data_IF_228753776509
#
_entry.id   IF_228753776509
#
_cell.length_a   1.000
_cell.length_b   1.000
_cell.length_c   1.000
_cell.angle_alpha   90.00
_cell.angle_beta   90.00
_cell.angle_gamma   90.00
#
_symmetry.space_group_name_H-M   'P 1'
#
loop_
_entity.id
_entity.type
_entity.pdbx_description
1 polymer ?
#
# COMPACT_ATOMS: atom_id res chain seq x y z
N UNK A 1 -28.28 -3.84 -92.83
CA UNK A 1 -27.37 -2.68 -92.49
C UNK A 1 -27.74 -2.18 -91.92
N UNK A 2 -29.23 -1.88 -91.09
CA UNK A 2 -29.95 -1.03 -89.87
C UNK A 2 -29.64 -2.43 -88.86
N UNK A 3 -30.13 -3.14 -88.66
CA UNK A 3 -29.79 -4.19 -87.33
C UNK A 3 -28.45 -4.45 -86.70
N UNK A 4 -27.06 -4.33 -88.14
CA UNK A 4 -25.69 -4.47 -87.47
C UNK A 4 -25.73 -3.63 -86.74
N UNK A 5 -26.11 -2.35 -86.86
CA UNK A 5 -25.83 -0.95 -86.36
C UNK A 5 -26.60 -0.69 -85.18
N UNK A 6 -27.51 -1.28 -85.39
CA UNK A 6 -28.84 -1.54 -83.46
C UNK A 6 -27.74 -2.38 -82.80
N UNK A 7 -27.56 -3.73 -83.18
CA UNK A 7 -26.96 -4.82 -82.57
C UNK A 7 -25.18 -4.21 -81.60
N UNK A 8 -24.42 -3.42 -82.56
CA UNK A 8 -23.22 -2.84 -82.04
C UNK A 8 -23.35 -1.75 -80.67
N UNK A 9 -24.57 -0.86 -81.20
CA UNK A 9 -24.88 0.28 -80.01
C UNK A 9 -25.59 -0.17 -78.66
N UNK A 10 -26.35 -1.13 -78.96
CA UNK A 10 -26.75 -2.24 -77.86
C UNK A 10 -25.50 -2.64 -77.14
N UNK A 11 -24.66 -3.40 -77.55
CA UNK A 11 -23.47 -4.06 -77.42
C UNK A 11 -22.71 -3.23 -76.28
N UNK A 12 -21.99 -1.60 -77.08
CA UNK A 12 -21.34 -0.85 -76.60
C UNK A 12 -22.12 -0.55 -75.40
N UNK A 13 -23.95 -0.33 -74.87
CA UNK A 13 -24.29 0.00 -73.87
C UNK A 13 -23.77 -1.03 -73.08
N UNK A 14 -24.09 -2.17 -73.28
CA UNK A 14 -24.20 -3.25 -72.13
C UNK A 14 -22.79 -3.41 -71.84
N UNK A 15 -21.69 -3.15 -72.56
CA UNK A 15 -19.85 -2.73 -71.83
C UNK A 15 -20.23 -1.24 -70.85
N UNK A 16 -20.43 -0.68 -71.26
CA UNK A 16 -20.68 0.37 -70.65
C UNK A 16 -21.24 0.00 -69.01
N UNK A 17 -22.43 -0.29 -69.45
CA UNK A 17 -23.15 -0.52 -68.06
C UNK A 17 -22.32 -1.43 -66.59
N UNK A 18 -21.87 -3.14 -67.47
CA UNK A 18 -21.28 -3.68 -66.54
C UNK A 18 -19.90 -3.22 -65.94
N UNK A 19 -18.97 -2.25 -66.73
CA UNK A 19 -17.84 -1.34 -66.11
C UNK A 19 -18.47 -0.27 -65.00
N UNK A 20 -19.68 0.34 -65.32
CA UNK A 20 -20.36 1.11 -64.06
C UNK A 20 -20.40 0.77 -62.54
N UNK A 21 -21.01 -0.87 -62.98
CA UNK A 21 -21.67 -1.81 -62.01
C UNK A 21 -20.15 -2.04 -61.20
N UNK A 22 -19.15 -2.91 -61.81
CA UNK A 22 -18.01 -3.07 -61.60
C UNK A 22 -17.12 -2.14 -60.40
N UNK A 23 -17.15 -0.84 -61.06
CA UNK A 23 -16.65 0.37 -60.35
C UNK A 23 -17.47 0.98 -59.33
N UNK A 24 -19.04 0.65 -59.14
CA UNK A 24 -19.59 1.02 -57.88
C UNK A 24 -19.44 -0.28 -56.78
N UNK A 25 -19.52 -1.43 -57.18
CA UNK A 25 -19.83 -2.57 -56.26
C UNK A 25 -17.96 -2.30 -55.88
N UNK A 26 -17.05 -2.01 -56.00
CA UNK A 26 -15.63 -1.70 -55.57
C UNK A 26 -15.53 -0.53 -54.36
N UNK A 27 -16.53 0.94 -54.72
CA UNK A 27 -16.56 1.86 -54.02
C UNK A 27 -17.45 1.15 -52.70
N UNK A 28 -18.00 0.84 -52.88
CA UNK A 28 -19.48 0.09 -52.00
C UNK A 28 -18.25 -0.77 -50.66
N UNK A 29 -17.92 -1.62 -51.73
CA UNK A 29 -16.58 -2.90 -50.48
C UNK A 29 -15.63 -1.74 -49.53
N UNK A 30 -14.95 -0.93 -50.15
CA UNK A 30 -14.05 -0.27 -49.81
C UNK A 30 -14.71 0.89 -48.48
N UNK A 31 -16.29 1.46 -48.66
CA UNK A 31 -16.94 2.60 -47.72
C UNK A 31 -17.03 1.26 -46.33
N UNK A 32 -17.46 0.12 -46.93
CA UNK A 32 -17.96 -0.71 -46.20
C UNK A 32 -16.52 -1.34 -45.20
N UNK A 33 -15.43 -1.27 -45.72
CA UNK A 33 -13.67 -1.04 -44.58
C UNK A 33 -13.76 -0.12 -43.83
N UNK A 34 -13.92 1.19 -44.17
CA UNK A 34 -14.37 2.47 -43.82
C UNK A 34 -14.51 2.14 -42.20
N UNK A 35 -16.00 2.34 -42.40
CA UNK A 35 -16.72 2.17 -41.45
C UNK A 35 -16.97 0.98 -39.73
N UNK A 36 -16.38 -0.43 -40.37
CA UNK A 36 -15.46 -1.29 -39.57
C UNK A 36 -14.25 -0.69 -39.10
N UNK A 37 -13.90 -0.07 -39.61
CA UNK A 37 -12.30 0.49 -39.06
C UNK A 37 -12.70 1.39 -37.55
N UNK A 38 -13.97 2.21 -38.18
CA UNK A 38 -14.16 4.09 -37.04
C UNK A 38 -15.07 3.00 -36.22
N UNK A 39 -15.58 2.62 -35.88
CA UNK A 39 -16.63 1.19 -34.70
C UNK A 39 -15.63 0.66 -34.05
N UNK A 40 -14.10 0.35 -34.69
CA UNK A 40 -13.38 -0.28 -33.68
C UNK A 40 -12.10 0.90 -33.24
N UNK A 41 -12.18 1.84 -33.79
CA UNK A 41 -11.10 3.13 -33.00
C UNK A 41 -12.37 3.88 -32.10
N UNK A 42 -13.32 4.17 -32.05
CA UNK A 42 -14.57 4.46 -31.55
C UNK A 42 -14.71 3.48 -30.43
N UNK A 43 -14.59 2.34 -30.33
CA UNK A 43 -14.42 1.21 -29.30
C UNK A 43 -13.53 1.65 -28.51
N UNK A 44 -12.27 1.82 -29.06
CA UNK A 44 -11.08 2.09 -28.54
C UNK A 44 -10.70 3.35 -27.63
N UNK A 45 -11.11 4.28 -28.29
CA UNK A 45 -11.63 5.71 -28.06
C UNK A 45 -12.25 6.00 -26.68
N UNK A 46 -13.41 5.43 -26.98
CA UNK A 46 -14.86 5.54 -25.60
C UNK A 46 -14.14 4.72 -24.50
N UNK A 47 -12.96 3.95 -24.60
CA UNK A 47 -12.85 3.12 -23.23
C UNK A 47 -11.80 3.25 -22.54
N UNK A 48 -11.03 4.46 -22.99
CA UNK A 48 -10.01 4.70 -22.78
C UNK A 48 -8.76 3.87 -22.32
N UNK A 49 -7.11 4.27 -22.22
CA UNK A 49 -6.10 3.48 -22.33
C UNK A 49 -6.65 2.37 -20.92
N UNK A 50 -6.66 1.14 -20.96
CA UNK A 50 -6.52 0.20 -19.96
C UNK A 50 -5.96 0.45 -18.62
N UNK A 51 -4.81 0.96 -18.71
CA UNK A 51 -3.73 1.07 -17.86
C UNK A 51 -4.39 2.62 -16.70
N UNK A 52 -4.75 3.59 -17.67
CA UNK A 52 -5.36 4.39 -16.99
C UNK A 52 -6.17 4.54 -16.30
N UNK A 53 -7.36 3.26 -16.82
CA UNK A 53 -9.08 2.85 -15.98
C UNK A 53 -8.05 2.34 -14.88
N UNK A 54 -7.37 0.83 -14.73
CA UNK A 54 -6.97 0.41 -13.84
C UNK A 54 -6.38 1.08 -12.49
N UNK A 55 -5.25 2.31 -12.95
CA UNK A 55 -4.71 3.11 -12.15
C UNK A 55 -6.03 4.15 -11.37
N UNK A 56 -7.11 4.33 -12.38
CA UNK A 56 -7.90 5.39 -11.45
C UNK A 56 -8.73 4.34 -10.42
N UNK A 57 -9.18 3.25 -10.88
CA UNK A 57 -9.94 2.47 -9.72
C UNK A 57 -8.80 1.73 -9.10
N UNK A 58 -8.23 2.07 -8.93
CA UNK A 58 -6.95 1.32 -8.03
C UNK A 58 -6.55 2.51 -6.90
N UNK A 59 -6.38 3.63 -7.56
CA UNK A 59 -6.55 5.02 -6.63
C UNK A 59 -8.05 5.33 -6.37
N UNK A 60 -8.82 4.99 -6.43
CA UNK A 60 -10.79 4.65 -6.08
C UNK A 60 -10.46 3.75 -5.08
N UNK A 61 -9.64 2.29 -5.16
CA UNK A 61 -10.09 1.96 -3.95
C UNK A 61 -8.64 1.53 -2.68
N UNK A 62 -8.35 2.84 -2.93
CA UNK A 62 -7.57 2.82 -1.19
C UNK A 62 -8.07 3.20 -0.22
N UNK A 63 -7.78 2.39 0.68
CA UNK A 63 -8.65 2.52 1.39
C UNK A 63 -8.43 3.11 2.77
N UNK A 64 -7.18 3.90 2.39
CA UNK A 64 -6.26 4.87 3.51
C UNK A 64 -5.99 5.95 2.65
N UNK A 65 -6.55 7.23 3.46
CA UNK A 65 -6.49 8.11 2.92
C UNK A 65 -4.57 8.93 3.25
N UNK A 66 -4.25 9.91 2.84
CA UNK A 66 -3.00 10.32 2.91
C UNK A 66 -2.90 10.70 4.55
N UNK A 67 -4.23 11.46 5.18
CA UNK A 67 -3.54 12.08 6.38
C UNK A 67 -3.36 10.63 7.17
N UNK A 68 -4.15 9.54 7.09
CA UNK A 68 -4.42 8.30 7.67
C UNK A 68 -3.00 7.63 7.80
N UNK A 69 -2.38 7.35 6.46
CA UNK A 69 -1.23 6.87 5.89
C UNK A 69 0.31 8.37 6.97
N UNK A 70 -0.20 9.55 7.12
CA UNK A 70 0.97 10.33 7.96
C UNK A 70 0.88 9.80 9.24
N UNK A 71 -0.39 9.81 9.73
CA UNK A 71 -0.61 9.36 11.43
C UNK A 71 -0.16 8.22 11.77
N UNK A 72 -0.36 6.90 10.77
CA UNK A 72 0.34 5.98 11.22
C UNK A 72 1.91 6.19 10.96
N UNK A 73 2.25 6.53 10.39
CA UNK A 73 3.75 7.01 10.17
C UNK A 73 4.22 7.82 11.36
N UNK A 74 3.38 8.86 12.01
CA UNK A 74 4.42 9.38 12.95
C UNK A 74 3.95 8.39 13.97
N UNK A 75 2.97 7.36 14.06
CA UNK A 75 3.13 6.55 15.14
C UNK A 75 4.38 6.20 15.73
N UNK A 76 4.42 6.00 16.89
CA UNK A 76 5.77 5.45 17.87
C UNK A 76 5.40 4.04 17.46
N UNK A 77 3.97 3.36 18.06
CA UNK A 77 3.88 2.49 18.07
C UNK A 77 2.25 2.19 17.50
N UNK A 78 2.30 0.94 17.28
CA UNK A 78 0.01 0.70 17.01
C UNK A 78 0.03 -0.81 18.22
N UNK A 79 -1.32 -0.38 18.76
CA UNK A 79 -1.95 -1.14 19.69
C UNK A 79 -3.24 -1.82 18.63
N UNK A 80 -3.14 -2.96 18.65
CA UNK A 80 -4.46 -3.56 17.79
C UNK A 80 -5.25 -4.84 17.98
N UNK A 81 -6.42 -4.94 18.34
CA UNK A 81 -7.69 -5.85 18.24
C UNK A 81 -7.38 -6.55 16.91
N UNK A 82 -6.87 -7.89 16.30
CA UNK A 82 -6.45 -8.43 15.25
C UNK A 82 -7.48 -8.21 13.77
N UNK A 83 -8.87 -8.04 14.14
CA UNK A 83 -9.39 -7.51 13.00
C UNK A 83 -10.89 -6.43 12.92
N UNK A 84 -10.60 -6.06 14.47
CA UNK A 84 -11.70 -4.74 14.53
C UNK A 84 -11.03 -3.78 14.95
N UNK A 85 -9.65 -3.63 15.74
CA UNK A 85 -9.34 -1.89 16.02
C UNK A 85 -8.03 -2.02 15.98
N UNK A 86 -7.74 -0.83 15.17
CA UNK A 86 -5.91 0.00 15.44
C UNK A 86 -6.18 1.45 15.64
N UNK A 87 -5.01 1.41 16.92
CA UNK A 87 -4.53 2.34 18.07
C UNK A 87 -3.29 2.99 17.53
N UNK A 88 -2.87 4.12 16.92
CA UNK A 88 -1.79 4.59 16.76
C UNK A 88 -1.37 5.25 18.04
N UNK A 89 0.17 5.37 18.72
CA UNK A 89 0.14 6.12 19.88
C UNK A 89 1.31 6.69 19.02
N UNK A 90 1.34 8.33 18.82
CA UNK A 90 1.93 9.40 19.10
C UNK A 90 2.67 9.38 19.96
N UNK A 91 4.34 9.50 20.36
CA UNK A 91 5.34 10.10 21.77
C UNK A 91 5.88 10.34 21.25
N UNK A 92 6.62 11.68 21.29
CA UNK A 92 8.06 12.30 21.26
C UNK A 92 8.39 13.37 22.68
N UNK A 93 9.10 12.68 23.92
CA UNK A 93 9.35 12.80 24.88
C UNK A 93 10.03 14.47 24.94
N UNK A 94 10.32 15.02 24.13
CA UNK A 94 10.89 16.48 24.25
C UNK A 94 10.02 17.64 23.50
N UNK A 95 8.69 17.12 22.70
CA UNK A 95 7.80 17.71 22.41
C UNK A 95 6.24 17.94 23.18
N UNK A 96 5.81 16.67 24.13
CA UNK A 96 4.83 16.18 24.89
C UNK A 96 5.43 14.89 26.02
N UNK A 97 5.61 15.17 26.92
CA UNK A 97 5.63 14.10 27.95
C UNK A 97 4.58 13.45 27.97
N UNK A 98 3.32 13.70 27.68
CA UNK A 98 2.30 12.63 28.05
C UNK A 98 1.97 12.14 26.40
N UNK A 99 1.91 10.84 25.87
CA UNK A 99 1.57 9.99 24.75
C UNK A 99 0.11 10.65 23.97
N UNK A 100 0.23 10.56 22.59
CA UNK A 100 -1.15 11.14 22.05
C UNK A 100 -1.90 10.24 21.31
N UNK A 101 -2.99 9.63 21.08
CA UNK A 101 -3.61 8.96 19.83
C UNK A 101 -3.76 9.43 18.48
N UNK A 102 -2.55 9.08 18.25
CA UNK A 102 -2.17 8.81 16.35
C UNK A 102 -3.63 8.85 15.77
N UNK A 103 -3.50 7.58 15.56
CA UNK A 103 -4.40 6.44 15.23
C UNK A 103 -5.43 5.87 15.54
N UNK A 104 -6.80 6.12 15.45
CA UNK A 104 -8.25 5.11 16.12
C UNK A 104 -8.89 4.51 14.92
N UNK A 105 -9.24 3.62 14.68
CA UNK A 105 -9.82 2.99 13.17
C UNK A 105 -10.19 1.85 13.58
N UNK A 106 -11.44 1.02 12.90
CA UNK A 106 -11.69 0.05 13.07
C UNK A 106 -12.61 -0.85 12.34
N UNK A 107 -12.93 -2.04 11.85
CA UNK A 107 -13.15 -3.14 11.13
C UNK A 107 -11.98 -3.11 9.75
N UNK A 108 -12.45 -2.95 8.33
CA UNK A 108 -11.37 -2.82 7.35
C UNK A 108 -10.52 -1.66 7.63
N UNK A 109 -10.81 -0.58 7.61
CA UNK A 109 -10.06 0.52 7.80
C UNK A 109 -8.58 0.58 8.96
N UNK A 110 -9.03 -0.45 9.85
CA UNK A 110 -8.07 -1.25 11.28
C UNK A 110 -7.14 -1.93 10.24
N UNK A 111 -8.21 -3.06 9.41
CA UNK A 111 -7.03 -4.12 8.54
C UNK A 111 -6.15 -3.37 7.86
N UNK A 112 -6.43 -2.58 6.74
CA UNK A 112 -5.41 -1.56 6.09
C UNK A 112 -4.31 -1.09 6.73
N UNK A 113 -4.69 0.00 7.99
CA UNK A 113 -3.74 0.80 8.96
C UNK A 113 -2.58 -0.51 9.72
N UNK A 114 -3.21 -1.51 9.78
CA UNK A 114 -1.63 -2.59 10.05
C UNK A 114 -1.44 -3.15 9.05
N UNK A 115 -1.35 -3.25 7.84
CA UNK A 115 -1.02 -4.23 6.81
C UNK A 115 0.25 -2.56 6.37
N UNK A 116 -0.29 -1.52 6.32
CA UNK A 116 0.49 -0.12 6.26
C UNK A 116 1.56 -0.21 7.09
N UNK A 117 1.07 0.04 8.18
CA UNK A 117 2.21 0.23 9.34
C UNK A 117 2.86 -1.12 9.40
N UNK A 118 2.96 -2.49 9.38
CA UNK A 118 3.86 -3.78 8.53
C UNK A 118 4.78 -3.20 7.60
N UNK A 119 4.33 -2.48 6.74
CA UNK A 119 5.10 -1.98 5.51
C UNK A 119 5.96 -1.19 5.44
N UNK A 120 5.69 0.04 6.44
CA UNK A 120 6.76 0.63 6.83
C UNK A 120 7.18 0.47 7.91
N UNK A 121 7.38 -0.23 8.61
CA UNK A 121 8.37 -0.95 10.38
C UNK A 121 7.32 -0.28 11.13
N UNK A 122 6.32 0.26 11.43
CA UNK A 122 5.74 0.28 12.57
C UNK A 122 5.49 -0.92 13.76
N UNK A 123 5.85 -0.75 14.90
CA UNK A 123 5.58 -2.26 15.81
C UNK A 123 3.94 -1.90 15.95
N UNK A 124 3.95 -3.43 15.76
CA UNK A 124 2.59 -3.97 16.08
C UNK A 124 2.33 -4.77 17.45
N UNK A 125 1.60 -4.09 18.23
CA UNK A 125 1.06 -4.90 19.90
C UNK A 125 -0.39 -5.34 19.29
N UNK A 126 0.02 -6.50 19.93
CA UNK A 126 -1.39 -7.63 20.16
C UNK A 126 -2.02 -7.23 21.49
N UNK A 127 -2.60 -6.06 21.93
CA UNK A 127 -3.51 -6.51 23.03
C UNK A 127 -5.01 -6.23 22.85
N UNK A 128 -5.86 -6.84 22.96
CA UNK A 128 -7.45 -6.95 22.86
C UNK A 128 -8.24 -6.27 23.86
N UNK A 129 -8.10 -6.12 24.91
CA UNK A 129 -8.45 -5.40 25.74
C UNK A 129 -7.71 -3.77 25.84
N UNK A 130 -6.33 -3.55 25.47
CA UNK A 130 -6.19 -2.31 25.75
C UNK A 130 -6.01 -1.65 24.52
N UNK A 131 -6.72 -2.27 23.48
CA UNK A 131 -7.26 -1.36 22.20
C UNK A 131 -8.73 -1.23 22.50
N UNK A 132 -9.66 -2.00 22.90
CA UNK A 132 -10.70 -2.08 23.22
C UNK A 132 -11.02 -0.88 24.28
N UNK A 133 -10.39 -0.13 25.16
CA UNK A 133 -10.26 0.51 26.52
C UNK A 133 -10.42 1.91 26.02
N UNK A 134 -8.73 1.94 25.40
CA UNK A 134 -8.65 2.95 24.56
C UNK A 134 -9.33 3.67 23.33
N UNK A 135 -9.82 2.75 22.73
CA UNK A 135 -11.00 2.85 21.50
C UNK A 135 -12.09 3.75 22.16
N UNK A 136 -12.59 3.09 23.46
CA UNK A 136 -14.20 2.96 24.10
C UNK A 136 -13.89 4.94 24.78
N UNK A 137 -12.70 4.97 24.99
CA UNK A 137 -12.37 6.29 26.14
C UNK A 137 -11.56 7.31 25.34
N UNK A 138 -10.94 6.80 24.31
CA UNK A 138 -10.07 8.42 24.04
C UNK A 138 -11.24 8.23 22.28
N UNK A 139 -10.88 9.84 21.60
CA UNK A 139 -10.85 9.86 20.55
C UNK A 139 -9.79 10.21 19.81
N UNK A 140 -9.14 10.15 18.51
CA UNK A 140 -8.10 10.70 17.32
C UNK A 140 -7.64 12.07 18.18
N UNK A 141 -6.48 12.38 18.14
CA UNK A 141 -5.57 13.50 18.97
C UNK A 141 -6.00 13.86 20.34
N UNK A 142 -6.91 13.29 21.05
CA UNK A 142 -6.37 13.10 22.68
C UNK A 142 -5.20 12.63 23.04
N UNK A 143 -4.98 13.51 24.50
CA UNK A 143 -3.85 12.92 25.13
C UNK A 143 -4.56 11.57 25.83
N UNK A 144 -3.64 10.63 26.23
CA UNK A 144 -3.72 9.33 27.03
C UNK A 144 -4.01 9.49 28.55
N UNK A 145 -5.43 9.20 28.36
CA UNK A 145 -5.80 9.94 30.11
C UNK A 145 -4.72 9.02 31.22
N UNK A 146 -5.20 9.88 32.11
CA UNK A 146 -4.30 9.30 34.03
C UNK A 146 -4.55 7.56 33.95
N UNK A 147 -5.93 7.04 33.44
CA UNK A 147 -6.53 5.80 34.22
C UNK A 147 -5.83 5.01 33.06
N UNK A 148 -4.92 5.08 32.05
CA UNK A 148 -4.22 4.65 30.80
C UNK A 148 -3.21 4.97 30.42
N UNK A 149 -2.48 5.46 31.26
CA UNK A 149 -0.94 6.19 31.21
C UNK A 149 -0.10 5.00 31.39
N UNK A 150 -0.36 4.26 32.52
CA UNK A 150 0.52 3.20 32.66
C UNK A 150 0.85 1.99 31.97
N UNK A 151 -0.63 1.63 31.25
CA UNK A 151 -0.28 0.71 30.15
C UNK A 151 0.41 1.18 28.88
N UNK A 152 0.16 1.90 28.35
CA UNK A 152 0.83 2.60 27.26
C UNK A 152 2.23 2.93 27.86
N UNK A 153 2.58 3.50 28.86
CA UNK A 153 3.83 3.84 28.95
C UNK A 153 4.62 2.85 29.32
N UNK A 154 4.41 1.83 29.49
CA UNK A 154 5.15 -0.10 29.82
C UNK A 154 5.45 -0.39 28.51
N UNK A 155 4.17 -0.17 27.70
CA UNK A 155 4.81 -0.79 26.31
C UNK A 155 5.89 -0.07 25.15
N UNK A 156 5.90 1.85 25.58
CA UNK A 156 6.45 2.52 25.07
C UNK A 156 7.84 2.12 25.72
N UNK A 157 7.99 1.83 26.65
CA UNK A 157 9.74 1.77 27.76
C UNK A 157 9.98 0.15 27.05
N UNK A 158 9.13 -0.45 26.93
CA UNK A 158 9.41 -1.80 26.57
C UNK A 158 9.97 -1.78 25.16
N UNK A 159 9.42 -1.40 23.95
CA UNK A 159 9.59 -0.80 22.69
C UNK A 159 11.23 -0.08 22.54
N UNK A 160 11.25 0.76 23.75
CA UNK A 160 12.74 1.22 24.19
C UNK A 160 13.74 0.88 24.40
N UNK A 161 13.37 -0.57 25.21
CA UNK A 161 14.80 -1.47 25.95
C UNK A 161 14.79 -2.56 24.55
N UNK A 162 13.96 -3.01 24.19
CA UNK A 162 14.16 -3.44 22.53
C UNK A 162 14.75 -3.22 21.46
N UNK A 163 14.44 -2.05 21.09
CA UNK A 163 15.26 -0.98 20.42
C UNK A 163 16.67 -0.65 20.82
N UNK A 164 17.23 -0.79 22.47
CA UNK A 164 18.12 -0.63 22.75
C UNK A 164 19.11 -1.69 22.76
N UNK A 165 18.34 -3.14 22.83
CA UNK A 165 18.70 -4.31 23.15
C UNK A 165 19.25 -4.85 21.89
N UNK A 166 19.13 -4.47 20.60
CA UNK A 166 19.23 -4.58 19.57
C UNK A 166 20.50 -3.92 19.02
N UNK A 167 20.98 -2.55 19.60
CA UNK A 167 22.48 -1.93 19.51
C UNK A 167 23.34 -2.85 19.75
N UNK A 168 25.06 -2.43 19.19
CA UNK A 168 25.88 -3.29 19.28
C UNK A 168 25.99 -2.92 20.65
N UNK A 169 26.42 -3.17 21.74
CA UNK A 169 27.41 -2.81 23.08
C UNK A 169 28.21 -1.89 22.53
N UNK A 170 28.44 -0.70 22.86
CA UNK A 170 29.91 0.04 22.71
C UNK A 170 31.06 -0.53 23.18
N UNK A 171 32.11 -0.80 22.41
CA UNK A 171 32.96 -1.61 22.61
C UNK A 171 33.86 -1.07 23.86
N UNK A 172 33.55 -0.12 24.57
CA UNK A 172 33.92 0.69 25.32
C UNK A 172 33.11 0.07 27.18
N UNK A 173 32.13 -1.04 26.96
CA UNK A 173 31.13 -1.88 28.01
C UNK A 173 31.59 -3.15 27.69
N UNK A 174 32.57 -3.65 26.75
CA UNK A 174 32.80 -5.23 26.82
C UNK A 174 33.75 -5.17 27.92
N UNK A 175 33.74 -6.02 29.20
CA UNK A 175 34.59 -6.38 29.76
C UNK A 175 36.24 -6.31 28.83
N UNK A 176 37.26 -5.44 29.70
CA UNK A 176 38.28 -5.69 28.87
C UNK A 176 39.08 -7.26 29.17
N UNK A 177 39.32 -8.21 28.51
CA UNK A 177 39.56 -9.53 28.82
C UNK A 177 40.30 -9.67 30.06
N UNK A 178 41.71 -8.51 30.25
CA UNK A 178 42.40 -8.61 31.31
C UNK A 178 41.53 -9.01 32.68
N UNK A 179 40.40 -8.42 32.78
CA UNK A 179 39.54 -8.98 34.26
C UNK A 179 39.30 -10.43 33.98
N UNK A 180 39.40 -11.38 33.04
CA UNK A 180 39.49 -12.55 33.65
C UNK A 180 40.55 -13.34 33.81
N UNK A 181 41.46 -12.88 33.78
CA UNK A 181 42.98 -13.43 33.87
C UNK A 181 43.16 -13.37 35.07
N UNK A 182 43.08 -12.31 36.57
CA UNK A 182 42.94 -12.14 37.89
C UNK A 182 42.25 -13.02 38.33
N UNK A 183 41.15 -13.65 37.93
CA UNK A 183 40.35 -14.77 38.77
C UNK A 183 40.99 -16.23 38.23
N UNK A 184 41.81 -16.66 38.01
CA UNK A 184 42.15 -17.88 37.69
C UNK A 184 43.53 -17.91 38.35
N UNK A 185 44.42 -16.97 38.86
CA UNK A 185 45.48 -17.16 39.30
C UNK A 185 44.93 -17.41 40.63
N UNK A 186 44.72 -16.88 41.44
CA UNK A 186 44.15 -16.97 43.27
C UNK A 186 43.77 -18.32 43.64
N UNK A 187 43.29 -19.35 42.37
CA UNK A 187 43.11 -20.89 42.98
C UNK A 187 44.12 -21.91 42.76
N UNK A 188 45.07 -21.29 42.75
CA UNK A 188 46.09 -22.48 42.88
C UNK A 188 47.03 -22.23 44.69
N UNK A 189 46.95 -21.17 45.25
CA UNK A 189 47.75 -21.52 46.32
C UNK A 189 47.36 -21.90 47.66
N UNK A 190 46.15 -22.42 47.96
CA UNK A 190 46.06 -22.84 49.22
C UNK A 190 45.52 -24.44 49.07
N UNK A 191 46.41 -25.30 48.72
CA UNK A 191 46.02 -26.43 49.15
C UNK A 191 48.19 -26.90 49.54
N UNK A 192 47.99 -26.70 50.66
CA UNK A 192 49.34 -26.77 51.09
C UNK A 192 49.56 -25.70 52.59
N UNK A 193 48.96 -26.68 53.48
CA UNK A 193 49.29 -26.03 55.26
C UNK A 193 47.89 -26.49 55.80
N UNK A 194 48.17 -27.37 56.55
CA UNK A 194 47.68 -27.98 58.27
C UNK A 194 46.05 -29.10 57.89
#
# INVERSE_FOLDING_TARGET
MLFLLILYCLGSMIIVLIFDFIAEYFLFMKDMKMDKQEVKREYKEQEGNPEIKSKRRERHQEILSEQLKSDVSNSRLMIANPTHIAIGIYFKPHLSPIPLISVRETNEVALAVRKYAKEIGIPIITDKKLARKIYATHRRYDYVSFENIDEILRLLLWLEDVENAGQPVPDELLPSEDKFKEGEDTKSENKDNN
#
